data_IF_076562406375
#
_entry.id   IF_076562406375
#
_cell.length_a   1.000
_cell.length_b   1.000
_cell.length_c   1.000
_cell.angle_alpha   90.00
_cell.angle_beta   90.00
_cell.angle_gamma   90.00
#
_symmetry.space_group_name_H-M   'P 1'
#
loop_
_entity.id
_entity.type
_entity.pdbx_description
1 polymer ?
#
# COMPACT_ATOMS: atom_id res chain seq x y z
N UNK A 1 -11.64 -16.58 3.42
CA UNK A 1 -10.25 -17.51 3.64
C UNK A 1 -11.43 -19.12 2.69
N UNK A 2 -10.48 -19.66 1.58
CA UNK A 2 -10.90 -21.18 1.25
C UNK A 2 -9.69 -22.05 2.37
N UNK A 3 -10.08 -23.01 2.67
CA UNK A 3 -9.18 -23.63 3.44
C UNK A 3 -8.69 -24.55 1.92
N UNK A 4 -7.15 -24.99 1.69
CA UNK A 4 -6.89 -25.86 1.24
C UNK A 4 -6.89 -27.13 1.70
N UNK A 5 -7.45 -28.26 0.78
CA UNK A 5 -7.88 -29.91 1.18
C UNK A 5 -6.58 -29.95 2.03
N UNK A 6 -6.62 -30.40 3.10
CA UNK A 6 -5.56 -31.13 3.93
C UNK A 6 -5.66 -32.35 3.43
N UNK A 7 -5.51 -32.94 2.50
CA UNK A 7 -5.26 -34.36 2.64
C UNK A 7 -5.05 -35.07 1.20
N UNK A 8 -4.39 -35.82 0.75
CA UNK A 8 -4.06 -36.08 -0.31
C UNK A 8 -2.83 -36.59 -0.13
N UNK A 9 -2.21 -37.65 1.09
CA UNK A 9 -1.17 -38.18 1.33
C UNK A 9 -0.73 -38.95 0.02
N UNK A 10 0.56 -38.95 -0.13
CA UNK A 10 1.11 -39.46 -1.43
C UNK A 10 1.64 -40.83 -1.00
N UNK A 11 1.96 -41.49 -1.74
CA UNK A 11 1.70 -43.47 -2.02
C UNK A 11 2.53 -43.28 -1.14
N UNK A 12 3.71 -42.81 -0.99
CA UNK A 12 4.92 -42.34 -0.19
C UNK A 12 4.64 -42.60 1.18
N UNK A 13 3.90 -41.62 1.18
CA UNK A 13 3.64 -40.73 3.11
C UNK A 13 2.84 -42.44 3.24
N UNK A 14 2.00 -43.15 2.86
CA UNK A 14 0.99 -44.17 3.45
C UNK A 14 1.94 -45.08 3.80
N UNK A 15 2.93 -45.28 2.76
CA UNK A 15 4.00 -46.41 2.97
C UNK A 15 5.01 -45.88 4.24
N UNK A 16 5.30 -45.27 4.21
CA UNK A 16 6.35 -44.36 5.43
C UNK A 16 5.34 -44.65 6.64
N UNK A 17 4.20 -44.65 6.84
CA UNK A 17 3.19 -44.73 7.89
C UNK A 17 3.44 -46.60 8.17
N UNK A 18 2.87 -46.68 7.50
CA UNK A 18 2.63 -48.53 7.62
C UNK A 18 4.15 -48.92 8.13
N UNK A 19 4.74 -48.68 7.51
CA UNK A 19 6.48 -49.07 7.83
C UNK A 19 6.98 -48.28 9.35
N UNK A 20 6.50 -47.42 10.36
CA UNK A 20 6.23 -47.14 11.28
C UNK A 20 7.29 -45.89 11.35
N UNK A 21 7.70 -45.32 9.73
CA UNK A 21 9.05 -44.63 9.78
C UNK A 21 8.27 -42.94 10.02
N UNK A 22 8.61 -42.58 11.22
CA UNK A 22 8.12 -41.12 11.90
C UNK A 22 8.84 -39.87 11.08
N UNK A 23 10.37 -40.39 11.04
CA UNK A 23 11.30 -39.36 11.19
C UNK A 23 12.34 -40.16 9.90
N UNK A 24 12.36 -39.14 8.84
CA UNK A 24 13.16 -39.23 7.55
C UNK A 24 14.96 -38.97 7.99
N UNK A 25 15.78 -39.67 8.57
CA UNK A 25 16.90 -38.94 8.84
C UNK A 25 18.05 -39.73 7.73
N UNK A 26 18.11 -38.17 7.05
CA UNK A 26 18.85 -39.05 5.62
C UNK A 26 20.32 -39.45 6.27
N UNK A 27 21.24 -38.69 6.85
CA UNK A 27 22.42 -38.89 7.79
C UNK A 27 22.65 -40.52 7.79
N UNK A 28 21.17 -40.71 8.92
CA UNK A 28 20.81 -42.18 9.04
C UNK A 28 20.95 -43.43 8.29
N UNK A 29 20.30 -42.66 7.16
CA UNK A 29 19.95 -43.38 5.82
C UNK A 29 21.19 -43.76 4.76
N UNK A 30 22.11 -42.54 4.90
CA UNK A 30 22.98 -43.01 4.13
C UNK A 30 24.13 -43.78 4.58
N UNK A 31 24.33 -43.20 5.68
CA UNK A 31 25.65 -44.42 6.61
C UNK A 31 24.49 -46.10 6.56
N UNK A 32 23.82 -45.98 6.59
CA UNK A 32 23.20 -47.59 6.44
C UNK A 32 23.16 -48.23 5.22
N UNK A 33 23.23 -47.12 4.06
CA UNK A 33 23.62 -47.74 2.69
C UNK A 33 24.84 -47.50 2.49
N UNK A 34 25.75 -46.77 3.22
CA UNK A 34 27.11 -46.94 2.99
C UNK A 34 27.61 -48.59 3.65
N UNK A 35 26.89 -48.85 4.44
CA UNK A 35 27.08 -50.70 5.24
C UNK A 35 26.84 -51.42 4.38
N UNK A 36 25.58 -51.27 3.89
CA UNK A 36 25.48 -52.65 2.46
C UNK A 36 26.06 -52.39 1.88
N UNK A 37 26.67 -50.94 0.76
CA UNK A 37 27.63 -51.16 -0.27
C UNK A 37 28.83 -51.84 0.29
N UNK A 38 29.25 -51.78 1.70
CA UNK A 38 30.62 -52.33 1.53
C UNK A 38 30.35 -54.20 1.74
N UNK A 39 29.44 -54.51 1.37
CA UNK A 39 28.97 -55.84 1.77
C UNK A 39 29.15 -56.44 0.71
N UNK A 40 30.82 -57.17 0.45
CA UNK A 40 31.44 -58.11 -0.94
C UNK A 40 30.39 -59.45 -1.37
N UNK A 41 29.69 -59.63 -0.60
CA UNK A 41 28.45 -60.72 -1.29
C UNK A 41 26.88 -60.09 -1.64
N UNK A 42 27.42 -58.90 -2.17
CA UNK A 42 26.04 -58.82 -2.99
C UNK A 42 26.51 -58.88 -4.62
N UNK A 43 25.30 -58.84 -5.65
CA UNK A 43 25.28 -59.31 -6.98
C UNK A 43 25.34 -57.77 -7.42
N UNK A 44 25.65 -57.74 -8.65
CA UNK A 44 25.87 -56.51 -9.47
C UNK A 44 24.75 -55.53 -9.89
N UNK A 45 23.63 -56.49 -9.65
CA UNK A 45 22.05 -55.84 -9.95
C UNK A 45 21.91 -54.56 -8.73
N UNK A 46 22.58 -55.61 -7.27
CA UNK A 46 22.43 -54.84 -5.98
C UNK A 46 23.67 -54.06 -5.45
N UNK A 47 24.77 -54.27 -5.89
CA UNK A 47 25.42 -53.05 -6.27
C UNK A 47 24.70 -51.97 -7.17
N UNK A 48 24.08 -52.10 -8.14
CA UNK A 48 23.37 -51.00 -8.90
C UNK A 48 22.79 -50.00 -7.71
N UNK A 49 21.98 -50.99 -7.53
CA UNK A 49 20.52 -50.40 -6.51
C UNK A 49 20.95 -49.92 -5.63
N UNK A 50 22.00 -50.17 -5.13
CA UNK A 50 23.07 -49.40 -4.20
C UNK A 50 23.31 -47.91 -4.34
N UNK A 51 24.03 -48.20 -5.12
CA UNK A 51 24.90 -46.76 -6.07
C UNK A 51 23.55 -45.93 -6.36
N UNK A 52 22.23 -46.09 -6.74
CA UNK A 52 21.16 -45.60 -7.18
C UNK A 52 20.50 -44.95 -6.06
N UNK A 53 20.29 -45.84 -5.14
CA UNK A 53 19.62 -45.72 -3.90
C UNK A 53 20.47 -44.00 -3.51
N UNK A 54 21.87 -44.36 -3.22
CA UNK A 54 22.42 -43.31 -2.73
C UNK A 54 22.60 -41.86 -3.26
N UNK A 55 21.91 -42.34 -4.87
CA UNK A 55 22.06 -40.92 -5.84
C UNK A 55 20.97 -40.46 -4.91
N UNK A 56 19.86 -41.08 -4.83
CA UNK A 56 18.52 -40.32 -4.67
C UNK A 56 18.86 -40.00 -3.47
N UNK A 57 19.23 -40.56 -2.28
CA UNK A 57 18.88 -40.10 -0.69
C UNK A 57 19.97 -38.53 -1.00
N UNK A 58 21.03 -38.41 -1.62
CA UNK A 58 21.93 -37.39 -1.80
C UNK A 58 21.18 -36.09 -2.50
N UNK A 59 19.93 -36.25 -3.91
CA UNK A 59 18.92 -35.52 -4.20
C UNK A 59 18.30 -34.74 -2.57
N UNK A 60 17.73 -35.67 -2.41
CA UNK A 60 16.87 -35.51 -1.39
C UNK A 60 17.47 -34.89 0.16
N UNK A 61 18.52 -34.92 0.02
CA UNK A 61 19.43 -33.64 1.06
C UNK A 61 19.50 -32.49 0.41
N UNK A 62 19.93 -32.63 -0.35
CA UNK A 62 19.38 -30.98 -1.35
C UNK A 62 18.34 -30.34 -1.40
N UNK A 63 17.54 -31.16 -1.96
CA UNK A 63 15.80 -30.45 -1.71
C UNK A 63 15.59 -29.83 -0.36
N UNK A 64 15.58 -30.81 0.27
CA UNK A 64 15.49 -30.50 1.88
C UNK A 64 15.73 -29.40 2.19
N UNK A 65 17.53 -29.75 1.97
CA UNK A 65 18.26 -28.03 2.76
C UNK A 65 18.07 -26.33 1.78
N UNK A 66 17.42 -26.97 0.50
CA UNK A 66 16.70 -25.63 -0.38
C UNK A 66 15.42 -25.60 0.34
N UNK A 67 14.07 -26.34 0.74
CA UNK A 67 13.19 -26.25 1.23
C UNK A 67 13.60 -25.03 2.31
N UNK A 68 14.19 -25.46 3.76
CA UNK A 68 14.55 -24.83 4.70
C UNK A 68 15.50 -23.97 4.57
N UNK A 69 15.73 -23.44 3.46
CA UNK A 69 15.99 -22.00 2.97
C UNK A 69 15.48 -21.37 2.56
N UNK A 70 14.42 -21.39 1.91
CA UNK A 70 13.16 -21.12 0.94
C UNK A 70 12.19 -20.76 2.41
N UNK A 71 11.86 -22.07 3.43
CA UNK A 71 11.52 -21.59 4.59
C UNK A 71 11.82 -20.44 5.34
N UNK A 72 12.87 -20.17 5.81
CA UNK A 72 13.43 -19.34 6.37
C UNK A 72 13.48 -17.82 5.74
N UNK A 73 13.58 -17.77 4.22
CA UNK A 73 13.51 -16.55 3.60
C UNK A 73 11.70 -16.42 3.33
N UNK A 74 10.73 -17.04 3.52
CA UNK A 74 9.36 -17.01 3.99
C UNK A 74 8.83 -16.56 5.07
N UNK A 75 9.80 -17.34 5.89
CA UNK A 75 9.24 -16.78 7.38
C UNK A 75 10.30 -14.76 7.72
N UNK A 76 10.95 -14.71 7.10
CA UNK A 76 11.70 -12.98 7.36
C UNK A 76 10.52 -12.33 6.38
N UNK A 77 10.03 -12.82 5.34
CA UNK A 77 9.03 -11.99 4.27
C UNK A 77 7.91 -11.82 4.76
N UNK A 78 7.19 -12.65 5.91
CA UNK A 78 6.13 -12.44 6.25
C UNK A 78 6.48 -11.71 7.92
N UNK A 79 7.77 -11.46 8.16
CA UNK A 79 7.75 -10.80 9.22
C UNK A 79 7.93 -9.21 9.13
N UNK A 80 8.79 -8.76 7.60
CA UNK A 80 8.79 -7.91 6.98
C UNK A 80 7.91 -6.98 6.87
N UNK A 81 6.38 -8.25 5.74
CA UNK A 81 5.34 -7.58 5.92
C UNK A 81 4.36 -7.06 6.59
N UNK A 82 4.69 -7.90 8.08
CA UNK A 82 4.14 -7.55 9.18
C UNK A 82 4.17 -5.94 9.89
N UNK A 83 5.66 -6.04 9.74
CA UNK A 83 6.52 -4.41 10.14
C UNK A 83 5.78 -3.05 9.55
N UNK A 84 5.99 -3.99 8.06
CA UNK A 84 5.24 -2.04 6.95
C UNK A 84 3.75 -2.67 7.16
N UNK A 85 3.08 -3.35 7.51
CA UNK A 85 1.54 -3.26 7.64
C UNK A 85 1.80 -2.16 8.76
N UNK A 86 2.34 -2.52 10.06
CA UNK A 86 2.09 -1.41 11.26
C UNK A 86 2.12 -0.54 10.92
N UNK A 87 3.38 -0.06 10.20
CA UNK A 87 3.90 1.49 9.71
C UNK A 87 2.75 2.02 8.65
N UNK A 88 2.16 1.47 7.69
CA UNK A 88 0.98 1.81 7.25
C UNK A 88 -0.71 1.95 7.56
N UNK A 89 -0.61 1.20 9.05
CA UNK A 89 -1.43 1.22 9.75
C UNK A 89 -1.50 2.63 10.34
N UNK A 90 -0.04 3.19 11.07
CA UNK A 90 -0.10 4.23 11.82
C UNK A 90 0.35 5.40 10.68
N UNK A 91 1.03 5.21 9.75
CA UNK A 91 0.13 6.71 8.65
C UNK A 91 -1.13 6.96 8.18
N UNK A 92 -2.13 5.64 8.26
CA UNK A 92 -3.44 5.86 8.27
C UNK A 92 -4.07 6.23 9.05
N UNK A 93 -4.14 5.90 10.67
CA UNK A 93 -4.40 7.18 11.73
C UNK A 93 -3.93 8.48 11.44
N UNK A 94 -2.91 8.95 11.29
CA UNK A 94 -2.77 10.17 10.85
C UNK A 94 -3.50 11.00 10.22
N UNK A 95 -3.60 10.38 8.95
CA UNK A 95 -4.53 10.68 8.08
C UNK A 95 -5.83 11.19 8.28
N UNK A 96 -6.55 9.99 8.90
CA UNK A 96 -7.64 9.84 9.54
C UNK A 96 -7.83 11.05 10.45
N UNK A 97 -6.93 11.38 11.51
CA UNK A 97 -6.78 12.19 12.24
C UNK A 97 -6.83 13.82 11.75
N UNK A 98 -5.80 14.07 10.03
CA UNK A 98 -6.42 15.22 10.11
C UNK A 98 -7.36 15.67 9.08
N UNK A 99 -7.72 14.81 8.46
CA UNK A 99 -9.11 14.76 7.83
C UNK A 99 -10.17 15.35 8.75
N UNK A 100 -10.20 14.66 9.87
CA UNK A 100 -11.48 15.06 10.75
C UNK A 100 -11.16 16.26 11.66
N UNK A 101 -10.11 16.71 11.63
CA UNK A 101 -9.80 17.82 11.48
C UNK A 101 -10.11 18.95 10.49
N UNK A 102 -9.62 19.03 9.72
CA UNK A 102 -10.33 19.59 8.17
C UNK A 102 -11.68 19.56 8.26
N UNK A 103 -12.65 18.32 8.50
CA UNK A 103 -13.82 18.89 8.50
C UNK A 103 -14.28 19.91 9.88
N UNK A 104 -13.83 19.33 10.76
CA UNK A 104 -14.06 20.33 11.51
C UNK A 104 -13.99 22.01 11.57
N UNK A 105 -13.01 22.31 11.12
CA UNK A 105 -12.23 23.65 10.42
C UNK A 105 -13.58 23.72 9.66
N UNK A 106 -13.89 22.88 8.65
CA UNK A 106 -14.31 23.26 7.62
C UNK A 106 -16.26 24.15 8.36
N UNK A 107 -16.54 23.11 9.07
CA UNK A 107 -17.73 23.17 9.46
C UNK A 107 -17.87 24.64 10.53
N UNK A 108 -17.20 24.74 11.32
CA UNK A 108 -16.48 25.98 12.23
C UNK A 108 -16.70 27.49 11.38
N UNK A 109 -15.75 27.10 10.03
CA UNK A 109 -15.73 27.93 8.49
C UNK A 109 -17.66 28.40 8.61
N UNK A 110 -18.22 27.23 8.16
CA UNK A 110 -19.87 27.77 7.44
C UNK A 110 -20.55 28.40 8.73
N UNK A 111 -20.71 27.67 10.20
CA UNK A 111 -21.12 28.51 11.20
C UNK A 111 -20.74 29.53 11.32
N UNK A 112 -19.34 30.35 11.25
CA UNK A 112 -19.17 31.55 11.16
C UNK A 112 -19.81 32.76 9.82
N UNK A 113 -19.63 32.22 9.29
CA UNK A 113 -20.65 31.93 7.74
C UNK A 113 -21.62 32.64 8.18
N UNK A 114 -22.41 31.73 8.49
CA UNK A 114 -24.08 32.17 9.00
C UNK A 114 -23.99 32.96 9.94
N UNK A 115 -22.94 32.98 11.32
CA UNK A 115 -23.38 34.19 11.73
C UNK A 115 -22.61 35.81 11.30
N UNK A 116 -22.23 35.57 10.35
CA UNK A 116 -21.79 36.70 10.21
C UNK A 116 -23.00 37.24 8.81
N UNK A 117 -23.63 36.31 8.68
CA UNK A 117 -24.60 36.61 7.93
C UNK A 117 -25.68 36.93 8.22
N UNK A 118 -25.75 36.79 9.48
CA UNK A 118 -27.13 37.20 10.46
C UNK A 118 -27.08 38.54 10.84
N UNK A 119 -25.84 38.35 11.25
CA UNK A 119 -25.26 40.07 11.89
C UNK A 119 -25.44 40.91 10.56
N UNK A 120 -25.20 40.79 9.60
CA UNK A 120 -25.11 41.41 8.47
C UNK A 120 -26.38 42.30 8.04
N UNK A 121 -27.35 40.81 7.75
CA UNK A 121 -29.01 40.80 7.60
C UNK A 121 -29.58 41.87 9.15
N UNK A 122 -29.35 41.75 9.93
CA UNK A 122 -29.56 42.62 11.35
C UNK A 122 -29.07 43.67 11.27
N UNK A 123 -27.77 44.06 11.16
CA UNK A 123 -27.34 45.86 11.13
C UNK A 123 -27.94 46.08 9.50
N UNK A 124 -28.09 45.74 8.67
CA UNK A 124 -29.06 45.92 7.06
C UNK A 124 -30.60 46.37 8.00
N UNK A 125 -30.56 45.56 8.67
CA UNK A 125 -32.65 45.69 9.31
C UNK A 125 -32.68 47.50 10.12
N UNK A 126 -31.55 47.74 10.95
CA UNK A 126 -31.09 48.46 11.70
C UNK A 126 -30.80 50.28 10.93
N UNK A 127 -30.44 50.09 9.99
CA UNK A 127 -29.71 51.24 9.43
C UNK A 127 -31.17 51.66 8.20
N UNK A 128 -32.22 50.37 7.62
CA UNK A 128 -32.97 50.54 6.76
C UNK A 128 -33.70 51.96 6.81
N UNK A 129 -34.08 52.50 7.59
CA UNK A 129 -34.81 53.94 8.03
C UNK A 129 -33.67 54.78 7.43
N UNK A 130 -32.79 54.89 8.13
CA UNK A 130 -31.56 55.83 7.65
C UNK A 130 -31.11 55.74 6.37
N UNK A 131 -31.14 54.56 5.85
CA UNK A 131 -30.83 54.26 4.44
C UNK A 131 -31.99 54.58 3.20
N UNK A 132 -33.46 54.61 3.74
CA UNK A 132 -34.41 55.22 2.83
C UNK A 132 -34.63 56.68 2.65
N UNK A 133 -34.28 57.24 3.67
CA UNK A 133 -33.85 59.09 4.19
C UNK A 133 -32.66 59.36 3.43
N UNK A 134 -31.70 58.34 3.04
CA UNK A 134 -30.40 58.25 2.36
C UNK A 134 -30.89 58.39 0.90
N UNK A 135 -31.69 57.30 0.86
CA UNK A 135 -31.60 56.94 -1.13
C UNK A 135 -33.08 58.07 -1.24
N UNK A 136 -34.08 59.27 -0.69
CA UNK A 136 -35.06 59.89 -0.97
C UNK A 136 -34.31 61.05 -1.03
N UNK A 137 -33.11 61.76 -0.53
CA UNK A 137 -32.19 63.01 -0.55
C UNK A 137 -31.27 62.81 -1.46
N UNK A 138 -31.48 61.62 -2.31
CA UNK A 138 -30.06 61.29 -3.52
C UNK A 138 -30.90 61.39 -4.70
N UNK A 139 -30.89 62.60 -5.37
CA UNK A 139 -31.19 62.94 -7.14
C UNK A 139 -30.89 61.57 -7.76
N UNK A 140 -31.81 61.28 -9.09
CA UNK A 140 -31.08 60.61 -9.97
C UNK A 140 -30.43 59.86 -10.41
N UNK A 141 -29.11 61.21 -11.02
CA UNK A 141 -27.91 61.16 -11.55
C UNK A 141 -27.38 60.79 -10.37
N UNK A 142 -27.39 61.09 -8.99
CA UNK A 142 -26.75 60.27 -7.97
C UNK A 142 -26.54 59.01 -7.73
N UNK A 143 -27.75 58.66 -8.03
CA UNK A 143 -28.30 57.11 -7.90
C UNK A 143 -27.79 55.96 -9.21
N UNK A 144 -27.85 57.01 -10.26
CA UNK A 144 -27.25 56.12 -11.09
C UNK A 144 -25.47 55.89 -10.62
N UNK A 145 -25.01 57.14 -10.57
CA UNK A 145 -23.72 57.50 -10.34
C UNK A 145 -23.18 56.02 -8.86
N UNK A 146 -24.25 55.93 -8.01
CA UNK A 146 -24.03 54.92 -7.03
C UNK A 146 -24.10 53.55 -7.50
N UNK A 147 -25.28 53.63 -8.19
CA UNK A 147 -25.09 51.97 -9.19
C UNK A 147 -24.30 51.48 -9.63
N UNK A 148 -23.99 52.04 -10.33
CA UNK A 148 -22.56 52.00 -11.77
C UNK A 148 -21.21 51.60 -10.86
N UNK A 149 -21.14 52.53 -9.38
CA UNK A 149 -20.10 52.10 -8.74
C UNK A 149 -20.30 51.02 -7.88
N UNK A 150 -21.00 50.48 -7.30
CA UNK A 150 -21.36 49.06 -6.76
C UNK A 150 -21.44 47.67 -7.61
N UNK A 151 -22.07 48.34 -9.43
CA UNK A 151 -21.65 47.03 -10.25
C UNK A 151 -20.54 46.76 -10.70
N UNK A 152 -19.44 48.07 -10.18
CA UNK A 152 -17.85 48.00 -10.76
C UNK A 152 -17.06 47.53 -9.62
N UNK A 153 -17.53 47.83 -8.24
CA UNK A 153 -17.12 46.92 -6.92
C UNK A 153 -17.19 45.09 -6.72
N UNK A 154 -18.93 45.22 -7.18
CA UNK A 154 -18.85 43.62 -7.20
C UNK A 154 -18.57 42.52 -8.29
N UNK A 155 -18.09 43.50 -10.07
CA UNK A 155 -17.24 42.97 -10.47
C UNK A 155 -15.66 42.64 -9.91
N UNK A 156 -15.15 44.07 -9.37
CA UNK A 156 -13.60 43.66 -8.86
C UNK A 156 -13.73 42.70 -7.64
N UNK A 157 -14.77 42.56 -6.92
CA UNK A 157 -14.54 41.65 -6.46
C UNK A 157 -14.38 39.93 -6.61
N UNK A 158 -15.36 40.02 -7.63
CA UNK A 158 -15.49 39.05 -8.59
C UNK A 158 -14.29 38.60 -9.27
N UNK A 159 -13.21 39.24 -9.93
CA UNK A 159 -12.56 39.06 -10.39
C UNK A 159 -11.28 38.49 -9.50
N UNK A 160 -11.20 39.29 -8.38
CA UNK A 160 -10.25 38.91 -7.14
C UNK A 160 -10.21 37.64 -6.68
N UNK A 161 -11.82 37.20 -6.43
CA UNK A 161 -12.33 36.20 -6.45
C UNK A 161 -11.63 35.09 -7.10
N UNK A 162 -11.86 34.94 -8.37
CA UNK A 162 -11.17 34.17 -9.10
C UNK A 162 -9.66 33.94 -9.38
N UNK A 163 -9.08 35.35 -9.25
CA UNK A 163 -7.97 34.88 -8.97
C UNK A 163 -7.19 34.37 -8.23
N UNK A 164 -7.79 34.54 -6.36
CA UNK A 164 -7.20 33.82 -5.53
C UNK A 164 -7.51 32.31 -5.82
N UNK A 165 -8.84 31.92 -6.57
CA UNK A 165 -9.22 30.12 -6.74
C UNK A 165 -8.35 30.05 -7.52
N UNK A 166 -7.74 30.94 -8.16
CA UNK A 166 -6.52 30.60 -9.93
C UNK A 166 -5.25 30.24 -8.94
N UNK A 167 -4.66 31.31 -8.51
CA UNK A 167 -3.37 31.02 -7.68
C UNK A 167 -3.13 29.33 -7.24
N UNK A 168 -4.76 29.12 -5.79
CA UNK A 168 -4.59 28.35 -5.33
C UNK A 168 -4.80 26.77 -6.09
N UNK A 169 -5.55 27.49 -6.59
CA UNK A 169 -4.85 25.30 -7.94
C UNK A 169 -4.10 25.74 -8.47
N UNK A 170 -3.11 26.79 -9.01
CA UNK A 170 -2.11 26.47 -9.86
C UNK A 170 -0.73 26.20 -8.28
N UNK A 171 -1.32 26.28 -7.56
CA UNK A 171 -0.32 25.98 -6.04
C UNK A 171 -0.57 24.56 -5.63
N UNK A 172 -1.91 23.97 -5.84
CA UNK A 172 -1.96 22.63 -5.62
C UNK A 172 -1.32 21.58 -6.78
N UNK A 173 -1.52 22.23 -7.85
CA UNK A 173 -1.46 21.67 -9.37
C UNK A 173 0.41 21.35 -9.29
N UNK A 174 0.70 22.68 -9.10
CA UNK A 174 2.16 22.20 -8.46
C UNK A 174 2.91 21.40 -7.32
N UNK A 175 2.41 20.93 -6.53
CA UNK A 175 2.83 20.26 -5.47
C UNK A 175 2.00 18.71 -5.67
N UNK A 176 1.11 19.05 -6.55
CA UNK A 176 0.94 17.68 -7.21
C UNK A 176 1.73 17.12 -8.20
N UNK A 177 2.20 17.21 -8.85
CA UNK A 177 3.29 17.29 -9.87
C UNK A 177 4.44 17.06 -9.36
N UNK A 178 4.86 17.24 -8.53
CA UNK A 178 6.12 17.08 -7.48
C UNK A 178 5.58 15.85 -7.04
N UNK A 179 5.04 15.27 -6.44
CA UNK A 179 4.63 14.30 -5.84
C UNK A 179 4.05 13.02 -6.69
N UNK A 180 3.80 13.39 -7.63
CA UNK A 180 3.81 11.92 -9.12
C UNK A 180 4.90 12.08 -9.50
N UNK A 181 5.91 13.28 -9.76
CA UNK A 181 7.53 13.23 -10.53
C UNK A 181 8.10 11.91 -9.02
N UNK A 182 8.03 11.82 -8.23
CA UNK A 182 8.55 11.51 -6.81
C UNK A 182 7.84 10.04 -7.08
N UNK A 183 6.68 9.63 -6.96
CA UNK A 183 6.36 8.59 -7.01
C UNK A 183 6.83 7.70 -7.96
N UNK A 184 6.44 8.16 -9.49
CA UNK A 184 7.54 7.42 -10.43
C UNK A 184 8.96 7.33 -10.57
N UNK A 185 9.71 8.47 -9.93
CA UNK A 185 11.11 7.94 -9.97
C UNK A 185 10.61 6.91 -8.39
N UNK A 186 10.36 6.68 -8.06
CA UNK A 186 10.34 5.66 -6.55
C UNK A 186 10.08 4.25 -7.40
N UNK A 187 8.83 4.72 -8.61
CA UNK A 187 7.98 3.28 -9.19
C UNK A 187 9.73 2.66 -10.04
N UNK A 188 10.28 3.33 -10.96
CA UNK A 188 11.43 3.30 -11.26
C UNK A 188 12.77 2.56 -10.77
N UNK A 189 13.13 3.03 -9.28
CA UNK A 189 13.73 2.45 -8.16
C UNK A 189 13.64 0.98 -8.25
N UNK A 190 12.46 0.92 -7.94
CA UNK A 190 11.26 0.03 -7.22
C UNK A 190 11.74 -1.54 -8.93
N UNK A 191 11.78 -0.86 -9.55
CA UNK A 191 12.07 -1.56 -10.74
C UNK A 191 13.26 -1.95 -11.14
N UNK A 192 14.33 -1.50 -10.93
CA UNK A 192 15.50 -1.72 -11.04
C UNK A 192 15.98 -2.66 -9.78
N UNK A 193 15.51 -2.46 -8.74
CA UNK A 193 16.14 -3.58 -7.59
C UNK A 193 15.54 -4.53 -7.52
N UNK A 194 13.79 -4.77 -7.64
CA UNK A 194 13.18 -6.26 -7.56
C UNK A 194 13.14 -6.79 -8.80
N UNK A 195 13.18 -5.96 -10.38
CA UNK A 195 13.16 -7.05 -11.79
C UNK A 195 14.52 -7.68 -11.46
N UNK A 196 16.05 -7.44 -11.46
CA UNK A 196 16.92 -8.37 -11.82
C UNK A 196 16.84 -9.40 -10.53
N UNK A 197 16.10 -9.37 -9.45
CA UNK A 197 15.79 -10.03 -8.42
C UNK A 197 14.93 -10.98 -8.45
N UNK A 198 13.94 -10.45 -9.16
CA UNK A 198 12.59 -11.72 -9.41
C UNK A 198 13.01 -12.68 -10.55
N UNK A 199 13.67 -11.84 -11.31
CA UNK A 199 14.23 -12.38 -12.82
C UNK A 199 15.15 -13.75 -12.15
N UNK A 200 16.42 -13.48 -11.71
CA UNK A 200 17.17 -14.27 -10.83
C UNK A 200 16.42 -15.69 -9.88
N UNK A 201 15.46 -14.87 -9.57
CA UNK A 201 14.83 -15.45 -8.61
C UNK A 201 14.05 -16.72 -8.87
N UNK A 202 13.49 -16.62 -10.26
CA UNK A 202 12.49 -17.19 -11.25
C UNK A 202 13.46 -18.09 -11.75
N UNK A 203 14.80 -17.90 -12.91
CA UNK A 203 15.42 -18.69 -13.25
C UNK A 203 16.25 -19.33 -12.49
N UNK A 204 16.57 -19.52 -11.25
CA UNK A 204 16.95 -20.33 -10.00
C UNK A 204 16.07 -21.46 -10.20
N UNK A 205 14.71 -21.11 -9.56
CA UNK A 205 13.76 -22.28 -9.66
C UNK A 205 13.11 -22.62 -10.85
N UNK A 206 13.46 -22.54 -11.64
CA UNK A 206 12.88 -22.81 -13.48
C UNK A 206 14.10 -23.96 -14.03
N UNK A 207 15.36 -23.70 -13.29
CA UNK A 207 16.76 -24.03 -14.01
C UNK A 207 17.49 -24.62 -13.16
N UNK A 208 16.88 -25.28 -12.22
CA UNK A 208 17.58 -26.03 -11.06
C UNK A 208 16.22 -26.91 -10.72
#
# INVERSE_FOLDING_TARGET
MSAFPENSSSALQIYCHQEGVKDVIIPELMKKLDILGDNGNLRNEEQVAVIQAGTVISLCEKWLKQIDSTEAALTQKMIDLENDKELFSKQKGFLEEELDYRKQALDQAYMRIEELEATLYSALQQEQPACQAVAESLTDRQREELRLAVDKLRRQILRQSRQYDSQILQERMELLQQAQQRIRELEDRIDLICGPELIFFFFNLCCN
#
